data_IF_033888822730
#
_entry.id   IF_033888822730
#
_cell.length_a   1.000
_cell.length_b   1.000
_cell.length_c   1.000
_cell.angle_alpha   90.00
_cell.angle_beta   90.00
_cell.angle_gamma   90.00
#
_symmetry.space_group_name_H-M   'P 1'
#
loop_
_entity.id
_entity.type
_entity.pdbx_description
1 polymer ?
#
# COMPACT_ATOMS: atom_id res chain seq x y z
N UNK A 1 21.40 13.95 -5.14
CA UNK A 1 22.32 14.14 -4.44
C UNK A 1 22.02 12.88 -3.89
N UNK A 2 23.90 12.42 -3.08
CA UNK A 2 23.52 10.88 -2.54
C UNK A 2 23.79 11.34 -0.81
N UNK A 3 23.20 10.51 -0.38
CA UNK A 3 22.86 10.81 0.74
C UNK A 3 23.21 9.64 1.94
N UNK A 4 23.80 9.13 2.92
CA UNK A 4 23.69 7.90 3.74
C UNK A 4 22.67 8.13 5.39
N UNK A 5 22.21 7.04 5.50
CA UNK A 5 21.14 7.03 6.30
C UNK A 5 20.87 5.76 7.06
N UNK A 6 19.76 5.78 8.39
CA UNK A 6 19.04 4.22 8.44
C UNK A 6 17.98 4.04 8.25
N UNK A 7 17.68 3.09 7.28
CA UNK A 7 16.21 2.76 7.06
C UNK A 7 15.39 3.10 8.12
N UNK A 8 14.46 3.42 8.14
CA UNK A 8 13.35 2.93 9.66
C UNK A 8 12.11 2.29 9.17
N UNK A 9 11.27 2.92 7.93
CA UNK A 9 10.05 2.04 7.64
C UNK A 9 9.92 2.89 6.20
N UNK A 10 9.03 1.67 5.45
CA UNK A 10 8.55 1.61 4.28
C UNK A 10 6.73 1.83 4.25
N UNK A 11 5.68 2.44 3.95
CA UNK A 11 4.73 2.49 3.58
C UNK A 11 3.86 2.68 2.12
N UNK A 12 3.36 2.28 1.89
CA UNK A 12 2.21 2.40 0.11
C UNK A 12 1.77 3.83 0.66
N UNK A 13 2.34 4.36 0.09
CA UNK A 13 1.45 6.16 -0.11
C UNK A 13 0.39 5.72 -1.07
N UNK A 14 0.67 5.68 -2.30
CA UNK A 14 -0.49 5.30 -3.58
C UNK A 14 -0.52 4.03 -4.33
N UNK A 15 -1.89 3.50 -4.84
CA UNK A 15 -1.58 2.26 -5.64
C UNK A 15 -2.22 2.83 -6.77
N UNK A 16 -1.66 2.58 -7.89
CA UNK A 16 -2.07 2.57 -9.33
C UNK A 16 -2.68 1.60 -9.76
N UNK A 17 -3.30 0.95 -10.72
CA UNK A 17 -3.64 -0.30 -11.89
C UNK A 17 -3.89 0.16 -13.19
N UNK A 18 -3.41 0.29 -14.35
CA UNK A 18 -2.90 0.29 -15.37
C UNK A 18 -4.22 -0.50 -16.27
N UNK A 19 -3.92 -1.97 -15.51
CA UNK A 19 -4.93 -3.25 -16.30
C UNK A 19 -6.43 -2.73 -15.86
N UNK A 20 -6.96 -2.03 -15.10
CA UNK A 20 -8.28 -2.06 -14.27
C UNK A 20 -8.78 -0.94 -15.27
N UNK A 21 -7.75 0.14 -15.22
CA UNK A 21 -8.35 1.31 -16.33
C UNK A 21 -8.07 0.79 -17.97
N UNK A 22 -7.74 -0.23 -18.29
CA UNK A 22 -8.06 -0.67 -19.58
C UNK A 22 -9.49 -1.50 -19.43
N UNK A 23 -10.10 -2.21 -18.19
CA UNK A 23 -10.84 -3.02 -18.23
C UNK A 23 -11.90 -2.08 -17.76
N UNK A 24 -11.78 -1.18 -17.44
CA UNK A 24 -13.19 -0.16 -17.43
C UNK A 24 -13.42 0.19 -18.64
N UNK A 25 -12.70 0.07 -19.67
CA UNK A 25 -13.43 0.79 -21.45
C UNK A 25 -14.35 -0.50 -21.82
N UNK A 26 -14.16 -1.53 -20.91
CA UNK A 26 -15.11 -2.77 -21.89
C UNK A 26 -16.56 -2.77 -21.07
N UNK A 27 -17.35 -2.99 -21.68
CA UNK A 27 -18.76 -3.29 -21.21
C UNK A 27 -18.47 -4.36 -19.64
N UNK A 28 -19.91 -4.26 -18.89
CA UNK A 28 -19.55 -4.63 -17.53
C UNK A 28 -19.22 -6.34 -17.22
N UNK A 29 -20.06 -7.01 -18.38
CA UNK A 29 -20.00 -8.17 -18.61
C UNK A 29 -18.61 -9.13 -18.87
N UNK A 30 -17.94 -8.32 -19.95
CA UNK A 30 -16.38 -9.18 -19.87
C UNK A 30 -15.76 -7.89 -19.35
N UNK A 31 -15.64 -7.32 -18.17
CA UNK A 31 -15.08 -6.57 -17.67
C UNK A 31 -14.88 -7.54 -16.28
N UNK A 32 -15.69 -7.35 -15.99
CA UNK A 32 -16.43 -8.34 -14.57
C UNK A 32 -15.64 -9.97 -14.85
N UNK A 33 -15.45 -10.46 -15.39
CA UNK A 33 -15.15 -12.07 -16.08
C UNK A 33 -13.80 -11.50 -16.22
N UNK A 34 -12.93 -10.42 -17.01
CA UNK A 34 -11.74 -10.52 -17.39
C UNK A 34 -11.03 -10.38 -15.49
N UNK A 35 -11.64 -9.40 -15.14
CA UNK A 35 -11.00 -9.44 -13.55
C UNK A 35 -11.30 -10.33 -12.76
N UNK A 36 -12.18 -11.14 -12.36
CA UNK A 36 -12.02 -12.94 -12.14
C UNK A 36 -11.31 -13.50 -12.95
N UNK A 37 -11.19 -13.08 -14.07
CA UNK A 37 -9.87 -14.27 -14.75
C UNK A 37 -8.60 -14.09 -14.24
N UNK A 38 -7.93 -12.34 -14.21
CA UNK A 38 -6.49 -12.27 -13.91
C UNK A 38 -6.83 -11.65 -12.61
N UNK A 39 -7.72 -11.47 -11.95
CA UNK A 39 -7.58 -11.19 -10.64
C UNK A 39 -7.99 -12.01 -9.50
N UNK A 40 -8.24 -11.90 -8.36
CA UNK A 40 -8.66 -12.31 -6.95
C UNK A 40 -9.88 -11.62 -6.32
N UNK A 41 -10.88 -12.31 -5.97
CA UNK A 41 -11.88 -11.46 -4.97
C UNK A 41 -11.26 -10.93 -3.75
N UNK A 42 -11.89 -9.34 -3.63
CA UNK A 42 -11.81 -8.78 -1.91
C UNK A 42 -11.41 -9.24 -1.41
N UNK A 43 -10.74 -9.22 -0.17
CA UNK A 43 -10.93 -10.08 0.99
C UNK A 43 -11.93 -9.21 1.72
N UNK A 44 -12.33 -10.51 2.95
CA UNK A 44 -14.08 -9.85 3.75
C UNK A 44 -13.24 -9.16 4.66
N UNK A 45 -13.76 -7.22 4.17
CA UNK A 45 -13.50 -6.14 5.26
C UNK A 45 -14.37 -6.57 6.40
N UNK A 46 -13.90 -5.98 7.67
CA UNK A 46 -14.66 -5.96 8.45
C UNK A 46 -15.18 -5.09 8.83
N UNK A 47 -16.66 -4.33 8.97
CA UNK A 47 -16.78 -3.10 9.22
C UNK A 47 -16.67 -2.13 10.42
N UNK A 48 -16.52 -2.90 11.67
CA UNK A 48 -16.64 -2.98 12.90
C UNK A 48 -15.17 -1.79 13.52
N UNK A 49 -14.19 -1.96 12.59
CA UNK A 49 -12.67 -1.56 13.23
C UNK A 49 -13.20 0.27 13.67
N UNK A 50 -14.11 0.59 12.87
CA UNK A 50 -13.51 2.55 12.06
C UNK A 50 -14.95 3.01 13.19
N UNK A 51 -15.82 2.63 14.00
CA UNK A 51 -16.73 3.16 14.63
C UNK A 51 -16.42 2.84 16.06
N UNK A 52 -15.61 2.97 16.90
CA UNK A 52 -15.07 3.07 18.41
C UNK A 52 -13.63 4.00 19.14
N UNK A 53 -14.55 5.08 18.03
CA UNK A 53 -14.01 6.31 18.36
C UNK A 53 -14.59 7.37 18.44
N UNK A 54 -15.83 7.61 19.30
CA UNK A 54 -16.93 8.81 19.54
C UNK A 54 -17.91 8.40 19.90
N UNK A 55 -18.47 8.07 21.49
CA UNK A 55 -19.25 8.70 22.33
C UNK A 55 -19.47 7.90 23.47
N UNK A 56 -18.30 8.99 24.57
CA UNK A 56 -18.93 9.37 25.65
C UNK A 56 -20.29 10.09 26.40
N UNK A 57 -21.04 8.85 26.57
CA UNK A 57 -22.41 9.60 26.55
C UNK A 57 -23.05 8.85 27.67
N UNK A 58 -22.71 8.25 29.13
CA UNK A 58 -24.41 8.48 29.68
C UNK A 58 -25.74 8.09 29.63
N UNK A 59 -25.83 6.70 30.20
CA UNK A 59 -26.82 6.40 30.50
C UNK A 59 -27.06 5.25 31.31
N UNK A 60 -26.86 5.65 32.66
CA UNK A 60 -28.03 4.76 34.38
C UNK A 60 -29.30 3.80 33.54
N UNK A 61 -28.75 3.03 34.32
CA UNK A 61 -30.40 2.22 34.73
C UNK A 61 -29.83 0.80 35.56
N UNK A 62 -30.24 1.22 37.20
CA UNK A 62 -30.53 0.67 38.10
C UNK A 62 -31.53 -0.69 37.75
N UNK A 63 -30.80 -1.85 38.50
CA UNK A 63 -31.90 -2.67 39.21
C UNK A 63 -31.36 -3.68 40.22
N UNK A 64 -31.41 -4.02 40.91
CA UNK A 64 -31.22 -5.15 42.50
C UNK A 64 -31.34 -6.46 41.79
N UNK A 65 -30.78 -7.74 42.25
CA UNK A 65 -30.90 -8.30 43.71
C UNK A 65 -29.69 -9.62 43.06
N UNK A 66 -29.98 -10.44 44.36
CA UNK A 66 -28.64 -11.15 44.21
C UNK A 66 -29.20 -12.74 44.26
N UNK A 67 -27.88 -13.45 43.49
CA UNK A 67 -27.38 -14.69 44.08
C UNK A 67 -26.42 -15.78 43.19
N UNK A 68 -25.81 -16.23 44.31
CA UNK A 68 -24.70 -17.03 44.01
C UNK A 68 -23.71 -17.47 43.03
N UNK A 69 -22.19 -17.46 42.98
CA UNK A 69 -21.30 -18.42 42.70
C UNK A 69 -20.73 -18.91 41.39
N UNK A 70 -19.67 -18.18 40.51
CA UNK A 70 -18.10 -19.23 40.35
C UNK A 70 -17.51 -17.64 39.98
N UNK A 71 -16.59 -18.03 40.57
CA UNK A 71 -15.20 -17.05 40.26
C UNK A 71 -14.39 -17.41 38.71
N UNK A 72 -14.95 -17.11 37.54
CA UNK A 72 -13.86 -16.71 36.49
C UNK A 72 -13.53 -15.79 36.36
N UNK A 73 -12.29 -15.19 36.24
CA UNK A 73 -12.01 -13.81 36.04
C UNK A 73 -11.71 -13.37 34.63
N UNK A 74 -12.60 -13.42 33.65
CA UNK A 74 -13.09 -12.70 32.41
C UNK A 74 -11.96 -11.63 32.46
N UNK A 75 -10.55 -11.55 32.18
CA UNK A 75 -10.01 -10.14 31.92
C UNK A 75 -10.71 -9.68 30.86
N UNK A 76 -11.23 -8.41 30.98
CA UNK A 76 -11.81 -7.81 29.32
C UNK A 76 -10.71 -6.87 28.65
N UNK A 77 -9.99 -6.95 28.22
CA UNK A 77 -8.88 -6.18 27.91
C UNK A 77 -9.83 -5.32 27.06
N UNK A 78 -9.25 -4.16 27.22
CA UNK A 78 -9.67 -2.89 26.41
C UNK A 78 -8.72 -2.48 25.83
N UNK A 79 -8.76 -1.86 24.35
CA UNK A 79 -7.99 -1.60 23.46
C UNK A 79 -6.71 -0.50 23.79
N UNK A 80 -6.74 -0.02 24.63
CA UNK A 80 -5.84 0.95 25.33
C UNK A 80 -4.59 0.35 25.89
N UNK A 81 -4.50 -0.81 26.27
CA UNK A 81 -2.98 -1.64 26.48
C UNK A 81 -1.98 -2.12 25.51
N UNK A 82 -2.45 -1.41 23.85
CA UNK A 82 -1.69 -2.49 22.99
C UNK A 82 -0.78 -1.10 22.89
N UNK A 83 -0.78 0.16 22.90
CA UNK A 83 0.44 1.17 23.16
C UNK A 83 1.82 0.54 23.97
N UNK A 84 2.11 -0.30 25.06
CA UNK A 84 3.00 -0.09 25.74
C UNK A 84 3.46 -1.43 26.32
N UNK A 85 3.19 -2.50 25.62
CA UNK A 85 3.32 -4.05 26.26
C UNK A 85 4.24 -4.40 25.44
N UNK A 86 5.28 -4.38 25.58
CA UNK A 86 6.55 -4.89 25.50
C UNK A 86 6.66 -6.28 26.44
N UNK A 87 5.85 -7.64 25.38
CA UNK A 87 5.15 -8.59 26.00
C UNK A 87 4.91 -9.92 24.80
N UNK A 88 6.28 -10.73 24.98
CA UNK A 88 6.52 -11.60 23.75
C UNK A 88 7.65 -10.92 22.79
N UNK A 89 8.59 -11.48 22.46
CA UNK A 89 9.68 -10.35 21.28
C UNK A 89 9.44 -11.53 20.26
N UNK A 90 8.57 -11.14 19.45
CA UNK A 90 8.15 -11.77 18.38
C UNK A 90 8.43 -10.18 17.84
N UNK A 91 9.13 -10.38 16.91
CA UNK A 91 9.47 -8.88 16.02
C UNK A 91 8.11 -9.26 15.03
N UNK A 92 7.48 -8.49 14.87
CA UNK A 92 6.44 -8.68 13.94
C UNK A 92 7.08 -8.40 12.53
N UNK A 93 7.27 -9.52 11.52
CA UNK A 93 7.93 -9.20 10.68
C UNK A 93 7.61 -7.72 9.60
N UNK A 94 8.04 -7.12 8.97
CA UNK A 94 7.75 -5.83 8.32
C UNK A 94 7.03 -6.09 7.69
N UNK A 95 7.40 -7.52 6.96
CA UNK A 95 5.91 -7.84 5.73
C UNK A 95 4.88 -7.97 6.33
N UNK A 96 4.45 -9.16 7.46
CA UNK A 96 3.29 -8.80 8.21
C UNK A 96 2.13 -7.59 8.36
N UNK A 97 2.80 -6.87 8.60
CA UNK A 97 2.37 -5.36 8.79
C UNK A 97 1.83 -5.01 7.76
N UNK A 98 2.94 -4.83 6.26
CA UNK A 98 2.54 -4.32 5.34
C UNK A 98 0.98 -5.17 4.67
N UNK A 99 1.04 -6.64 4.44
CA UNK A 99 0.05 -7.73 4.46
C UNK A 99 -1.24 -7.54 4.65
N UNK A 100 -1.27 -6.30 5.90
CA UNK A 100 -2.55 -5.70 6.83
C UNK A 100 -2.51 -4.24 6.17
N UNK A 101 -1.64 -3.82 6.04
CA UNK A 101 -1.78 -2.41 5.44
C UNK A 101 -2.06 -2.59 3.92
N UNK A 102 -1.87 -3.68 2.85
CA UNK A 102 -2.68 -4.06 1.55
C UNK A 102 -4.08 -4.29 1.87
N UNK A 103 -3.75 -5.36 2.71
CA UNK A 103 -5.56 -5.52 3.18
C UNK A 103 -6.57 -4.60 3.25
N UNK A 104 -6.02 -3.73 4.46
CA UNK A 104 -6.94 -2.66 4.00
C UNK A 104 -7.40 -1.49 3.24
N UNK A 105 -6.19 -1.43 2.33
CA UNK A 105 -6.37 -0.76 1.25
C UNK A 105 -7.23 -1.28 -0.28
N UNK A 106 -7.25 -2.58 -0.07
CA UNK A 106 -7.90 -3.38 -0.82
C UNK A 106 -9.50 -3.58 -0.07
N UNK A 107 -9.44 -3.01 1.09
CA UNK A 107 -11.29 -2.59 1.23
C UNK A 107 -11.51 -1.54 1.16
N UNK A 108 -10.71 -0.43 1.93
CA UNK A 108 -11.25 1.29 0.95
C UNK A 108 -11.73 1.02 -0.67
N UNK A 109 -10.75 0.01 -1.34
CA UNK A 109 -10.88 0.60 -2.70
C UNK A 109 -12.45 -0.57 -2.93
N UNK A 110 -12.43 -2.00 -2.91
CA UNK A 110 -13.73 -2.49 -2.51
C UNK A 110 -14.83 -1.82 -2.24
N UNK A 111 -15.12 -0.55 -1.46
CA UNK A 111 -16.01 0.02 -1.21
C UNK A 111 -16.52 0.83 -2.27
N UNK A 112 -15.17 1.46 -3.05
CA UNK A 112 -15.82 2.62 -4.23
C UNK A 112 -15.77 1.51 -5.73
N UNK A 113 -15.26 0.31 -5.84
CA UNK A 113 -15.75 -0.71 -6.75
C UNK A 113 -16.82 -1.30 -6.75
N UNK A 114 -17.47 -1.24 -8.36
CA UNK A 114 -18.41 -1.75 -8.61
C UNK A 114 -18.37 -3.21 -9.10
N UNK A 115 -17.24 -3.66 -8.98
CA UNK A 115 -16.69 -5.11 -8.77
C UNK A 115 -16.07 -6.08 -7.88
N UNK A 116 -16.14 -7.06 -8.21
CA UNK A 116 -15.81 -8.33 -6.89
C UNK A 116 -14.54 -8.89 -6.80
N UNK A 117 -13.94 -8.66 -8.09
CA UNK A 117 -12.09 -9.50 -7.87
C UNK A 117 -11.50 -8.26 -8.93
N UNK A 118 -10.42 -8.38 -7.85
CA UNK A 118 -9.51 -7.20 -7.96
C UNK A 118 -8.04 -7.86 -8.79
N UNK A 119 -7.54 -7.11 -9.90
CA UNK A 119 -6.63 -7.74 -10.38
C UNK A 119 -4.90 -7.27 -9.70
N UNK A 120 -5.00 -7.92 -8.74
CA UNK A 120 -3.66 -7.57 -7.95
C UNK A 120 -2.20 -7.61 -8.87
N UNK A 121 -1.99 -8.23 -9.34
CA UNK A 121 -1.43 -8.61 -10.08
C UNK A 121 -0.40 -7.42 -11.24
N UNK A 122 -1.28 -6.48 -11.35
CA UNK A 122 -0.98 -5.08 -12.33
C UNK A 122 -1.25 -3.72 -11.67
N UNK A 123 -0.83 -3.99 -10.27
CA UNK A 123 -1.02 -2.92 -8.99
C UNK A 123 0.58 -2.78 -9.01
N UNK A 124 0.85 -1.35 -9.43
CA UNK A 124 1.81 -0.38 -9.12
C UNK A 124 1.63 0.42 -8.16
N UNK A 125 2.82 0.73 -7.55
CA UNK A 125 3.02 0.85 -5.53
C UNK A 125 3.79 2.29 -6.14
N UNK A 126 3.29 3.51 -5.37
CA UNK A 126 3.99 4.83 -4.97
C UNK A 126 4.51 4.32 -3.31
N UNK A 127 5.83 4.13 -3.10
CA UNK A 127 6.08 3.99 -1.30
C UNK A 127 6.58 5.20 -1.03
N UNK A 128 6.46 5.56 -0.08
CA UNK A 128 6.69 6.37 0.99
C UNK A 128 8.03 5.96 1.92
N UNK A 129 9.39 6.18 2.06
CA UNK A 129 10.50 5.52 2.77
C UNK A 129 10.85 6.41 3.55
N UNK A 130 10.96 5.90 4.84
CA UNK A 130 11.75 7.21 6.19
C UNK A 130 12.82 6.80 6.30
N UNK A 131 13.95 7.37 6.11
CA UNK A 131 15.16 7.57 6.47
C UNK A 131 15.78 8.04 7.53
N UNK A 132 16.20 7.84 8.62
CA UNK A 132 16.72 8.67 9.68
C UNK A 132 18.42 8.98 9.46
N UNK A 133 18.25 10.97 9.92
CA UNK A 133 20.21 10.85 9.11
C UNK A 133 20.94 10.35 10.28
N UNK A 134 22.26 9.85 9.74
CA UNK A 134 22.99 9.78 10.89
C UNK A 134 23.17 10.50 11.78
N UNK A 135 23.38 9.80 13.28
CA UNK A 135 23.22 10.79 14.98
C UNK A 135 24.75 11.58 14.29
N UNK A 136 24.42 12.86 14.70
CA UNK A 136 25.61 14.00 15.45
C UNK A 136 25.42 13.67 16.72
N UNK A 137 26.26 13.44 17.46
CA UNK A 137 26.77 13.26 18.79
C UNK A 137 25.74 13.87 20.03
N UNK A 138 24.74 13.57 20.55
CA UNK A 138 23.66 14.16 21.32
C UNK A 138 22.41 14.66 21.34
N UNK A 139 22.10 14.24 20.39
CA UNK A 139 20.62 14.98 19.83
C UNK A 139 19.96 13.33 20.31
N UNK A 140 18.19 13.61 20.75
CA UNK A 140 17.37 12.55 21.00
C UNK A 140 17.06 12.38 19.48
N UNK A 141 16.48 11.52 19.31
CA UNK A 141 15.68 11.01 18.02
C UNK A 141 14.36 11.52 17.73
N UNK A 142 14.82 12.31 17.20
CA UNK A 142 13.09 13.24 16.99
C UNK A 142 12.82 12.47 15.19
N UNK A 143 11.32 11.95 15.46
CA UNK A 143 10.90 11.14 13.94
C UNK A 143 10.30 12.22 13.20
N UNK A 144 10.42 13.45 13.54
CA UNK A 144 10.07 14.57 12.75
C UNK A 144 11.61 14.85 11.80
N UNK A 145 12.47 14.45 12.36
CA UNK A 145 14.03 14.99 11.71
C UNK A 145 13.83 13.91 10.40
N UNK A 146 13.21 13.05 10.14
CA UNK A 146 13.16 12.08 9.30
C UNK A 146 13.01 12.51 7.80
N UNK A 147 14.33 11.99 7.03
CA UNK A 147 13.96 12.42 5.32
C UNK A 147 12.68 11.56 4.86
N UNK A 148 11.74 12.67 4.74
CA UNK A 148 10.50 11.24 3.57
C UNK A 148 11.08 11.04 2.16
N UNK A 149 11.12 9.95 1.80
CA UNK A 149 11.45 9.64 0.30
C UNK A 149 10.09 8.65 -0.65
N UNK A 150 9.59 9.50 -1.64
CA UNK A 150 8.96 8.56 -2.39
C UNK A 150 9.68 7.90 -3.54
N UNK A 151 9.36 6.41 -3.44
CA UNK A 151 9.71 5.53 -4.35
C UNK A 151 9.07 4.83 -5.28
N UNK A 152 9.28 4.75 -6.60
CA UNK A 152 8.06 4.45 -7.21
C UNK A 152 8.61 2.36 -7.26
N UNK A 153 7.14 1.67 -7.53
CA UNK A 153 6.98 0.37 -7.56
C UNK A 153 8.21 -0.76 -7.79
N UNK A 154 9.28 -0.38 -8.65
CA UNK A 154 10.60 -1.04 -8.87
C UNK A 154 11.72 -1.02 -7.86
N UNK A 155 11.53 -0.20 -6.86
CA UNK A 155 12.40 -0.20 -5.42
C UNK A 155 11.44 -0.97 -4.34
N UNK A 156 10.25 -1.81 -4.36
CA UNK A 156 9.41 -2.60 -3.48
C UNK A 156 9.56 -3.85 -3.28
N UNK A 157 10.60 -4.93 -3.97
CA UNK A 157 11.03 -6.56 -3.89
C UNK A 157 12.70 -5.27 -2.59
N UNK A 158 13.41 -4.48 -3.21
CA UNK A 158 14.37 -3.68 -2.33
C UNK A 158 13.42 -3.04 -0.87
N UNK A 159 12.88 -2.15 -0.78
CA UNK A 159 12.40 -2.00 0.18
C UNK A 159 11.90 -2.60 1.20
N UNK A 160 10.63 -3.53 0.69
CA UNK A 160 10.62 -5.05 1.56
C UNK A 160 11.35 -5.56 2.43
N UNK A 161 12.15 -5.58 1.79
CA UNK A 161 13.52 -6.73 2.24
C UNK A 161 14.54 -6.33 3.15
N UNK A 162 14.51 -4.33 2.85
CA UNK A 162 15.30 -3.83 4.74
C UNK A 162 14.29 -4.04 5.40
N UNK A 163 15.76 -3.98 6.99
CA UNK A 163 15.01 -4.21 7.91
C UNK A 163 15.26 -2.89 8.61
N UNK A 164 14.47 -2.13 9.59
CA UNK A 164 14.56 -1.12 10.43
C UNK A 164 15.79 -0.96 10.84
N UNK A 165 16.63 0.14 10.71
CA UNK A 165 18.01 0.26 11.48
C UNK A 165 18.82 -0.19 10.36
N UNK A 166 19.20 -0.58 8.97
CA UNK A 166 20.11 -0.63 8.62
C UNK A 166 20.53 0.32 7.99
N UNK A 167 22.03 0.51 7.13
CA UNK A 167 22.83 1.58 7.22
C UNK A 167 22.25 1.38 5.31
N UNK A 168 21.64 2.47 5.30
CA UNK A 168 21.62 2.49 3.40
C UNK A 168 22.42 4.11 3.08
N UNK A 169 22.82 4.10 1.97
CA UNK A 169 23.56 4.96 0.91
C UNK A 169 22.29 4.84 -0.39
N UNK A 170 21.56 6.24 -0.14
CA UNK A 170 20.83 6.61 -1.58
C UNK A 170 21.13 7.92 -2.26
N UNK A 171 20.56 7.98 -3.06
CA UNK A 171 20.07 8.75 -3.90
C UNK A 171 19.12 9.21 -4.28
N UNK A 172 18.84 10.97 -4.16
CA UNK A 172 17.49 11.58 -4.50
C UNK A 172 17.94 12.50 -5.51
N UNK A 173 16.39 12.88 -6.03
CA UNK A 173 16.14 13.90 -7.05
C UNK A 173 15.37 14.88 -6.53
N UNK A 174 15.04 16.45 -6.84
CA UNK A 174 14.48 17.56 -6.48
C UNK A 174 13.76 17.46 -7.38
N UNK A 175 12.57 16.85 -7.27
CA UNK A 175 10.94 17.24 -7.55
C UNK A 175 10.41 18.08 -7.00
N UNK A 176 10.35 19.12 -7.14
CA UNK A 176 8.74 19.94 -6.50
C UNK A 176 9.07 21.60 -6.46
N UNK A 177 8.31 21.93 -6.08
CA UNK A 177 7.90 23.55 -6.10
C UNK A 177 8.28 23.80 -4.60
N UNK A 178 9.16 24.34 -4.55
CA UNK A 178 9.85 24.82 -2.77
C UNK A 178 9.17 25.53 -1.86
N UNK A 179 7.87 25.78 -2.04
CA UNK A 179 6.56 26.49 -1.18
C UNK A 179 5.99 25.93 -0.28
N UNK A 180 6.21 24.91 -0.02
CA UNK A 180 5.42 23.86 0.90
C UNK A 180 5.83 23.27 2.37
N UNK A 181 5.25 22.80 3.80
CA UNK A 181 5.90 22.71 4.86
C UNK A 181 6.87 21.78 5.00
N UNK A 182 7.34 21.17 4.00
CA UNK A 182 8.04 19.78 4.06
C UNK A 182 8.34 19.00 2.72
N UNK A 183 9.87 19.64 2.14
CA UNK A 183 10.37 18.68 0.95
C UNK A 183 10.03 17.48 0.19
N UNK A 184 9.60 16.55 -0.38
CA UNK A 184 9.72 15.42 -0.75
C UNK A 184 10.62 14.92 -1.46
N UNK A 185 11.09 13.88 -1.57
CA UNK A 185 12.67 13.76 -2.58
C UNK A 185 11.98 12.53 -3.16
N UNK A 186 12.08 12.37 -4.50
CA UNK A 186 12.24 11.54 -5.48
C UNK A 186 13.22 10.15 -4.99
N UNK A 187 13.06 8.97 -4.66
CA UNK A 187 14.15 8.14 -4.60
C UNK A 187 14.51 7.20 -6.56
N UNK A 188 15.79 7.83 -6.49
CA UNK A 188 16.94 6.92 -7.80
C UNK A 188 17.53 6.25 -7.28
N UNK A 189 17.91 5.75 -6.21
CA UNK A 189 18.86 4.82 -6.19
C UNK A 189 18.59 4.37 -4.43
N UNK A 190 19.02 2.92 -3.79
CA UNK A 190 19.28 2.98 -2.72
C UNK A 190 20.18 1.44 -2.37
N UNK A 191 21.17 1.68 -1.71
CA UNK A 191 22.18 0.50 -1.26
C UNK A 191 22.06 0.16 -0.14
N UNK A 192 22.03 -0.90 0.02
CA UNK A 192 22.32 -1.30 1.54
C UNK A 192 23.71 -1.89 1.93
N UNK A 193 24.66 -0.97 2.71
CA UNK A 193 25.97 -1.23 3.11
C UNK A 193 26.14 -2.01 4.24
N UNK A 194 25.40 -2.74 5.36
CA UNK A 194 25.45 -3.28 6.14
C UNK A 194 24.62 -4.37 6.26
N UNK A 195 24.07 -4.68 5.12
CA UNK A 195 23.04 -6.26 5.27
C UNK A 195 24.04 -7.39 4.44
N UNK A 196 23.76 -8.52 4.75
CA UNK A 196 24.09 -10.08 4.57
C UNK A 196 24.13 -9.65 2.90
N UNK A 197 25.32 -9.77 2.09
CA UNK A 197 25.13 -9.79 0.88
C UNK A 197 24.43 -10.78 -0.78
N UNK A 198 24.17 -11.04 -0.44
CA UNK A 198 22.98 -12.58 -0.88
C UNK A 198 21.79 -12.46 -1.67
N UNK A 199 21.05 -11.10 -1.00
CA UNK A 199 19.94 -10.35 -1.29
C UNK A 199 19.27 -9.16 -1.88
N UNK A 200 21.04 -8.39 -2.03
CA UNK A 200 20.45 -6.64 -2.35
C UNK A 200 21.45 -6.10 -3.61
N UNK A 201 21.13 -7.15 -4.54
CA UNK A 201 21.49 -7.02 -6.02
C UNK A 201 20.87 -5.46 -6.89
N UNK A 202 21.63 -4.63 -6.47
CA UNK A 202 21.32 -3.16 -7.15
C UNK A 202 20.13 -3.34 -7.55
N UNK A 203 18.77 -2.68 -7.24
CA UNK A 203 17.49 -2.16 -8.31
C UNK A 203 18.01 -0.72 -8.76
N UNK A 204 19.16 -0.81 -9.82
CA UNK A 204 19.27 0.36 -10.69
C UNK A 204 18.38 0.31 -12.03
N UNK A 205 17.30 0.80 -11.41
CA UNK A 205 16.50 1.51 -12.50
C UNK A 205 16.58 2.48 -12.57
N UNK A 206 16.81 2.86 -14.54
CA UNK A 206 16.50 4.02 -15.05
C UNK A 206 14.95 3.85 -15.30
N UNK A 207 14.64 4.97 -14.71
CA UNK A 207 12.93 5.80 -15.07
C UNK A 207 12.79 5.45 -16.71
N UNK A 208 12.28 4.17 -17.17
CA UNK A 208 11.91 3.89 -18.45
C UNK A 208 10.09 4.30 -18.73
N UNK A 209 10.07 5.40 -18.34
CA UNK A 209 9.10 6.64 -19.90
C UNK A 209 9.35 5.51 -20.59
N UNK A 210 7.96 4.79 -21.14
CA UNK A 210 7.56 4.27 -22.13
C UNK A 210 5.56 4.56 -22.16
N UNK A 211 5.78 5.90 -23.07
CA UNK A 211 4.14 5.91 -23.72
C UNK A 211 3.55 5.00 -24.63
N UNK A 212 3.10 4.22 -23.64
CA UNK A 212 2.19 3.12 -23.51
C UNK A 212 0.37 3.15 -23.97
N UNK A 213 0.02 4.88 -23.41
CA UNK A 213 -1.21 5.32 -24.08
C UNK A 213 -1.25 5.14 -25.59
N UNK A 214 -0.80 6.35 -26.23
CA UNK A 214 -1.17 5.97 -27.78
C UNK A 214 -1.03 5.02 -28.32
N UNK A 215 0.14 3.83 -27.89
CA UNK A 215 0.22 2.34 -28.82
C UNK A 215 -0.81 1.23 -28.27
N UNK A 216 -1.32 1.46 -26.96
CA UNK A 216 -1.98 0.38 -26.79
C UNK A 216 -3.24 0.67 -27.28
N UNK A 217 -3.89 1.97 -27.52
CA UNK A 217 -5.10 2.59 -28.00
C UNK A 217 -5.27 2.01 -28.85
N UNK A 218 -4.11 2.21 -30.11
CA UNK A 218 -4.39 2.17 -31.44
C UNK A 218 -4.09 0.50 -31.86
N UNK A 219 -4.02 -0.27 -30.81
CA UNK A 219 -3.86 -1.99 -30.78
C UNK A 219 -5.36 -2.37 -30.37
N UNK A 220 -5.86 -1.55 -29.51
CA UNK A 220 -7.55 -2.09 -29.41
C UNK A 220 -8.02 -1.96 -30.34
N UNK A 221 -7.99 -0.59 -30.54
CA UNK A 221 -9.11 -0.32 -31.93
C UNK A 221 -9.00 -1.04 -33.04
N UNK A 222 -7.80 -1.27 -33.76
CA UNK A 222 -7.41 -2.66 -34.43
C UNK A 222 -8.14 -4.10 -34.11
N UNK A 223 -8.02 -4.69 -33.01
CA UNK A 223 -8.49 -5.54 -32.38
C UNK A 223 -9.71 -5.80 -32.46
N UNK A 224 -10.51 -4.55 -31.94
CA UNK A 224 -12.09 -4.40 -32.14
C UNK A 224 -12.63 -4.24 -33.34
N UNK A 225 -12.39 -3.54 -34.27
CA UNK A 225 -11.98 -3.47 -35.82
C UNK A 225 -11.94 -4.48 -36.53
N UNK A 226 -11.18 -5.71 -36.14
CA UNK A 226 -10.74 -6.81 -36.66
C UNK A 226 -12.02 -7.77 -36.36
N UNK A 227 -12.49 -7.78 -35.03
CA UNK A 227 -13.31 -9.29 -34.48
C UNK A 227 -15.06 -8.80 -34.33
N UNK A 228 -14.75 -7.55 -34.61
CA UNK A 228 -16.32 -6.96 -34.15
C UNK A 228 -17.15 -6.27 -35.55
N UNK A 229 -16.16 -5.31 -36.81
CA UNK A 229 -16.67 -5.16 -37.96
C UNK A 229 -17.28 -6.42 -38.88
N UNK A 230 -17.48 -7.92 -38.87
CA UNK A 230 -18.51 -8.62 -39.67
C UNK A 230 -19.57 -8.75 -38.94
N UNK A 231 -19.86 -8.60 -37.22
CA UNK A 231 -21.34 -8.27 -36.79
C UNK A 231 -21.76 -7.41 -36.65
N UNK A 232 -20.78 -6.07 -37.14
CA UNK A 232 -21.83 -4.74 -36.63
C UNK A 232 -21.86 -4.38 -38.45
N UNK A 233 -21.41 -5.20 -39.12
CA UNK A 233 -21.80 -4.28 -40.61
C UNK A 233 -22.80 -5.48 -41.30
N UNK A 234 -23.64 -6.01 -40.59
CA UNK A 234 -24.63 -7.24 -40.90
C UNK A 234 -25.63 -6.17 -41.26
N UNK A 235 -26.61 -5.64 -42.29
CA UNK A 235 -27.27 -5.59 -42.72
C UNK A 235 -28.23 -5.97 -42.17
N UNK A 236 -29.72 -6.00 -41.51
CA UNK A 236 -30.57 -5.89 -41.84
C UNK A 236 -31.87 -5.87 -42.89
N UNK A 237 -31.33 -6.59 -43.75
CA UNK A 237 -32.98 -6.45 -44.67
C UNK A 237 -33.65 -7.11 -44.60
N UNK A 238 -34.54 -5.98 -44.45
CA UNK A 238 -36.52 -6.25 -43.89
C UNK A 238 -36.53 -6.78 -44.66
#
# INVERSE_FOLDING_TARGET
VTWTGRFRQVRVAETENGAQSVINLLPVFMGDWLRCLYGETYPKCDPLRNNSTNTSTSSTANSNTPDATATVANANLTVADYANTTVLGVAVPTAVLLQQQEEEELCVIKALAKHTCHVKRYDSYVLEVGVGMPEEDGVPEDRARDIKLVASHEFRQVLLRLQPGSLVEFSTTLEGRLGGQVPSFELKAIYCLDCDSSLLTAAGQVKIERDWRRTTLNSVKFAFDFFFSPFLSARIDV
#
